data_IF_376875727622
#
_entry.id   IF_376875727622
#
_cell.length_a   1.000
_cell.length_b   1.000
_cell.length_c   1.000
_cell.angle_alpha   90.00
_cell.angle_beta   90.00
_cell.angle_gamma   90.00
#
_symmetry.space_group_name_H-M   'P 1'
#
loop_
_entity.id
_entity.type
_entity.pdbx_description
1 polymer ?
#
# COMPACT_ATOMS: atom_id res chain seq x y z
N UNK A 1 -19.01 -5.13 -2.86
CA UNK A 1 -19.42 -4.96 -1.97
C UNK A 1 -20.93 -4.37 -1.45
N UNK A 2 -20.74 -4.37 -0.23
CA UNK A 2 -22.42 -4.35 0.48
C UNK A 2 -22.63 -3.11 1.58
N UNK A 3 -23.28 -2.22 2.19
CA UNK A 3 -23.23 -1.19 2.56
C UNK A 3 -23.42 -1.74 4.56
N UNK A 4 -23.89 -3.05 4.12
CA UNK A 4 -24.32 -3.65 6.22
C UNK A 4 -22.83 -4.67 6.64
N UNK A 5 -22.30 -4.49 5.43
CA UNK A 5 -20.70 -4.97 5.93
C UNK A 5 -19.23 -4.22 5.84
N UNK A 6 -18.41 -5.31 6.41
CA UNK A 6 -17.31 -3.98 6.92
C UNK A 6 -15.88 -5.15 6.08
N UNK A 7 -16.33 -6.12 5.34
CA UNK A 7 -14.83 -6.96 4.72
C UNK A 7 -15.58 -7.30 3.57
N UNK A 8 -14.90 -8.33 2.77
CA UNK A 8 -15.24 -8.76 1.66
C UNK A 8 -14.78 -10.24 1.58
N UNK A 9 -15.99 -11.24 1.01
CA UNK A 9 -15.78 -13.09 1.36
C UNK A 9 -15.68 -13.16 0.04
N UNK A 10 -14.12 -13.59 -0.16
CA UNK A 10 -13.55 -14.37 -0.90
C UNK A 10 -13.56 -16.16 -1.48
N UNK A 11 -14.20 -16.66 -2.38
CA UNK A 11 -14.96 -17.93 -1.84
C UNK A 11 -13.00 -18.79 -2.04
N UNK A 12 -12.79 -19.87 -2.02
CA UNK A 12 -12.01 -20.63 -1.63
C UNK A 12 -11.10 -21.19 -0.45
N UNK A 13 -10.50 -21.98 -0.61
CA UNK A 13 -9.69 -22.34 0.48
C UNK A 13 -8.00 -21.55 0.45
N UNK A 14 -8.11 -20.53 1.62
CA UNK A 14 -6.68 -19.46 1.63
C UNK A 14 -6.33 -20.29 2.91
N UNK A 15 -4.51 -20.73 2.25
CA UNK A 15 -3.51 -20.94 3.46
C UNK A 15 -3.06 -19.87 4.05
N UNK A 16 -3.66 -19.00 4.80
CA UNK A 16 -3.38 -17.79 5.73
C UNK A 16 -2.68 -18.49 6.90
N UNK A 17 -2.13 -18.06 7.63
CA UNK A 17 -1.21 -18.06 8.79
C UNK A 17 -1.86 -16.78 9.74
N UNK A 18 -3.17 -16.56 9.34
CA UNK A 18 -3.62 -15.24 10.62
C UNK A 18 -5.15 -15.94 10.16
N UNK A 19 -6.18 -14.91 11.30
CA UNK A 19 -7.73 -15.36 11.16
C UNK A 19 -8.48 -15.30 9.99
N UNK A 20 -9.20 -15.67 9.64
CA UNK A 20 -10.54 -15.57 8.67
C UNK A 20 -10.79 -14.04 8.52
N UNK A 21 -11.07 -13.58 9.66
CA UNK A 21 -11.35 -12.03 10.08
C UNK A 21 -10.15 -11.24 9.39
N UNK A 22 -9.27 -11.86 9.54
CA UNK A 22 -8.72 -10.60 8.63
C UNK A 22 -7.98 -11.11 7.78
N UNK A 23 -7.89 -11.62 6.73
CA UNK A 23 -8.13 -12.40 5.45
C UNK A 23 -9.25 -11.90 4.80
N UNK A 24 -10.43 -11.52 5.41
CA UNK A 24 -11.85 -10.83 4.94
C UNK A 24 -11.32 -8.99 4.58
N UNK A 25 -10.38 -8.61 5.92
CA UNK A 25 -9.94 -7.30 6.22
C UNK A 25 -9.12 -7.52 4.59
N UNK A 26 -8.48 -8.22 4.76
CA UNK A 26 -6.97 -7.65 3.80
C UNK A 26 -7.63 -7.81 2.00
N UNK A 27 -8.84 -8.48 1.71
CA UNK A 27 -9.50 -8.45 0.58
C UNK A 27 -10.14 -7.45 0.70
N UNK A 28 -10.76 -7.04 1.54
CA UNK A 28 -11.59 -5.27 1.35
C UNK A 28 -10.86 -4.57 1.22
N UNK A 29 -9.25 -4.64 1.95
CA UNK A 29 -8.44 -3.21 2.20
C UNK A 29 -7.15 -3.02 1.10
N UNK A 30 -6.72 -4.22 0.24
CA UNK A 30 -6.14 -4.38 -0.81
C UNK A 30 -6.82 -3.44 -2.47
N UNK A 31 -8.10 -4.27 -2.35
CA UNK A 31 -9.16 -3.79 -3.55
C UNK A 31 -9.36 -2.09 -3.22
N UNK A 32 -9.11 -1.56 -2.79
CA UNK A 32 -8.91 -0.08 -2.13
C UNK A 32 -7.47 0.85 -2.87
N UNK A 33 -6.88 0.07 -3.06
CA UNK A 33 -5.91 0.88 -3.86
C UNK A 33 -5.88 0.89 -5.01
N UNK A 34 -6.79 0.45 -6.14
CA UNK A 34 -7.31 0.28 -7.24
C UNK A 34 -8.75 1.26 -7.65
N UNK A 35 -9.48 1.60 -6.39
CA UNK A 35 -10.92 2.46 -5.98
C UNK A 35 -10.32 3.35 -5.91
N UNK A 36 -9.56 3.85 -4.81
CA UNK A 36 -8.81 5.18 -4.47
C UNK A 36 -8.33 5.99 -5.77
N UNK A 37 -7.82 5.17 -6.67
CA UNK A 37 -7.18 5.91 -8.26
C UNK A 37 -8.28 5.88 -9.33
N UNK A 38 -9.26 5.33 -9.14
CA UNK A 38 -10.48 4.95 -10.41
C UNK A 38 -11.55 6.76 -9.90
N UNK A 39 -12.19 7.11 -10.88
CA UNK A 39 -12.75 8.18 -11.25
C UNK A 39 -14.08 7.94 -11.38
N UNK A 40 -15.50 7.99 -11.13
CA UNK A 40 -16.44 8.03 -11.00
C UNK A 40 -17.21 6.77 -10.01
N UNK A 41 -18.35 6.05 -10.00
CA UNK A 41 -19.13 5.44 -9.55
C UNK A 41 -19.00 5.69 -7.71
N UNK A 42 -19.52 6.89 -7.58
CA UNK A 42 -19.88 7.48 -6.56
C UNK A 42 -20.82 6.38 -5.24
N UNK A 43 -21.82 5.84 -5.73
CA UNK A 43 -22.77 4.51 -5.25
C UNK A 43 -21.59 3.44 -4.48
N UNK A 44 -20.64 3.14 -5.63
CA UNK A 44 -19.94 2.17 -4.90
C UNK A 44 -19.20 2.81 -3.76
N UNK A 45 -18.71 3.79 -4.44
CA UNK A 45 -17.52 4.61 -3.03
C UNK A 45 -18.06 5.00 -1.83
N UNK A 46 -19.49 5.61 -1.94
CA UNK A 46 -20.05 5.47 -0.78
C UNK A 46 -20.32 4.53 0.07
N UNK A 47 -20.65 3.14 -0.94
CA UNK A 47 -20.65 1.96 0.22
C UNK A 47 -19.71 1.31 0.51
N UNK A 48 -18.44 1.75 -0.15
CA UNK A 48 -17.31 1.62 0.90
C UNK A 48 -16.83 2.22 1.72
N UNK A 49 -17.10 3.53 1.58
CA UNK A 49 -17.64 4.40 2.77
C UNK A 49 -18.19 3.91 4.08
N UNK A 50 -19.57 3.17 3.89
CA UNK A 50 -20.03 3.05 4.81
C UNK A 50 -19.68 1.64 5.49
N UNK A 51 -18.78 0.47 4.77
CA UNK A 51 -18.45 -0.43 5.02
C UNK A 51 -16.73 -0.43 6.14
N UNK A 52 -16.63 0.67 5.67
CA UNK A 52 -15.02 1.25 6.75
C UNK A 52 -15.63 1.54 7.85
N UNK A 53 -17.10 2.58 7.88
CA UNK A 53 -17.71 2.90 9.43
C UNK A 53 -18.03 1.75 10.07
N UNK A 54 -18.80 1.00 9.48
CA UNK A 54 -19.06 -0.56 10.51
C UNK A 54 -17.81 -0.88 11.19
N UNK A 55 -16.75 -1.07 10.26
CA UNK A 55 -15.48 -2.02 10.18
C UNK A 55 -14.48 -0.97 11.22
N UNK A 56 -14.76 0.19 11.61
CA UNK A 56 -13.61 1.08 12.38
C UNK A 56 -14.91 1.33 13.75
N UNK A 57 -16.07 0.88 13.83
CA UNK A 57 -16.86 1.16 15.23
C UNK A 57 -17.01 0.33 16.04
N UNK A 58 -16.57 0.13 17.05
CA UNK A 58 -16.56 -1.09 18.20
C UNK A 58 -17.92 -1.51 18.91
N UNK A 59 -18.53 -0.52 18.56
CA UNK A 59 -20.15 -1.18 18.66
C UNK A 59 -20.90 -1.71 17.30
N UNK A 60 -20.40 -2.20 16.36
CA UNK A 60 -20.85 -2.72 14.89
C UNK A 60 -20.29 -4.39 15.54
N UNK A 61 -21.42 -5.09 14.83
CA UNK A 61 -20.88 -6.54 15.03
C UNK A 61 -19.89 -7.06 13.95
N UNK A 62 -19.15 -5.97 13.00
CA UNK A 62 -19.09 -5.57 11.79
C UNK A 62 -17.34 -5.31 12.30
N UNK A 63 -17.01 -5.21 13.32
CA UNK A 63 -15.74 -4.21 14.04
C UNK A 63 -14.72 -5.14 13.67
N UNK A 64 -13.40 -4.62 13.01
CA UNK A 64 -12.48 -5.40 12.96
C UNK A 64 -11.45 -5.54 13.87
N UNK A 65 -11.75 -5.00 15.15
CA UNK A 65 -11.40 -5.64 15.91
C UNK A 65 -9.72 -5.02 16.88
N UNK A 66 -9.10 -4.82 17.63
CA UNK A 66 -7.78 -4.18 18.05
C UNK A 66 -6.81 -4.91 17.51
N UNK A 67 -6.00 -4.02 16.96
CA UNK A 67 -4.55 -3.80 16.96
C UNK A 67 -3.88 -4.95 17.82
N UNK A 68 -3.10 -5.93 17.13
CA UNK A 68 -2.00 -6.09 17.80
C UNK A 68 -0.53 -6.60 17.67
N UNK A 69 0.81 -6.85 18.24
CA UNK A 69 1.97 -6.93 18.09
C UNK A 69 2.21 -7.92 16.57
N UNK A 70 3.02 -7.38 15.71
CA UNK A 70 2.96 -8.06 14.27
C UNK A 70 1.55 -8.25 13.49
N UNK A 71 0.51 -7.72 13.87
CA UNK A 71 -0.85 -7.84 13.54
C UNK A 71 -0.68 -7.53 12.04
N UNK A 72 -1.08 -8.74 10.83
CA UNK A 72 -1.75 -8.28 9.72
C UNK A 72 -2.28 -7.25 8.96
N UNK A 73 -2.85 -6.79 9.95
CA UNK A 73 -4.50 -5.39 9.95
C UNK A 73 -3.65 -4.42 9.81
N UNK A 74 -2.20 -4.24 10.09
CA UNK A 74 -1.18 -3.05 10.14
C UNK A 74 -1.17 -3.04 8.82
N UNK A 75 -0.81 -3.70 7.98
CA UNK A 75 -0.58 -3.47 6.18
C UNK A 75 -1.81 -3.37 5.57
N UNK A 76 -3.19 -3.28 6.30
CA UNK A 76 -4.44 -3.27 5.70
C UNK A 76 -4.48 -1.72 6.37
N UNK A 77 -4.18 -1.06 6.65
CA UNK A 77 -4.54 0.41 7.42
C UNK A 77 -4.13 1.62 6.14
N UNK A 78 -3.23 1.77 5.52
CA UNK A 78 -2.60 2.32 4.70
C UNK A 78 -3.59 2.73 3.39
N UNK A 79 -3.78 1.52 2.84
CA UNK A 79 -5.03 1.52 1.51
C UNK A 79 -6.60 2.16 1.94
N UNK A 80 -6.97 1.53 2.92
CA UNK A 80 -8.02 2.52 3.82
C UNK A 80 -8.05 3.86 3.66
N UNK A 81 -6.95 4.50 4.18
CA UNK A 81 -6.75 5.58 4.54
C UNK A 81 -6.23 6.68 3.21
N UNK A 82 -5.41 5.75 2.45
CA UNK A 82 -5.59 6.10 1.04
C UNK A 82 -6.67 6.90 0.56
N UNK A 83 -7.51 5.78 0.24
CA UNK A 83 -8.73 5.67 -0.39
C UNK A 83 -9.93 6.87 0.45
N UNK A 84 -9.57 6.93 1.56
CA UNK A 84 -10.26 8.61 2.16
C UNK A 84 -9.82 9.83 2.00
N UNK A 85 -8.13 9.92 1.46
CA UNK A 85 -7.64 10.52 0.91
C UNK A 85 -8.03 11.55 -0.35
N UNK A 86 -7.99 10.07 -1.32
CA UNK A 86 -8.37 10.31 -2.79
C UNK A 86 -9.91 10.72 -2.80
N UNK A 87 -10.67 10.40 -2.19
CA UNK A 87 -12.07 10.78 -2.23
C UNK A 87 -12.81 11.47 -1.01
N UNK A 88 -11.63 12.72 -0.07
CA UNK A 88 -11.89 13.72 0.61
C UNK A 88 -13.22 14.09 0.91
N UNK A 89 -13.95 14.59 -0.32
CA UNK A 89 -15.17 15.02 -0.58
C UNK A 89 -16.12 14.34 0.01
N UNK A 90 -16.11 12.75 -0.32
CA UNK A 90 -17.31 12.34 0.25
C UNK A 90 -16.49 11.62 1.75
N UNK A 91 -15.61 12.12 1.87
CA UNK A 91 -15.25 11.48 3.41
C UNK A 91 -15.66 12.73 4.20
N UNK A 92 -15.85 13.68 3.80
CA UNK A 92 -16.23 14.88 4.74
C UNK A 92 -17.89 15.00 4.57
N UNK A 93 -18.34 14.56 3.48
CA UNK A 93 -19.71 14.35 3.77
C UNK A 93 -20.41 13.14 4.41
N UNK A 94 -19.63 12.21 4.25
CA UNK A 94 -19.94 10.57 4.93
C UNK A 94 -20.06 10.48 6.67
N UNK A 95 -18.81 10.94 6.87
CA UNK A 95 -18.13 10.67 8.06
C UNK A 95 -18.62 11.90 9.04
N UNK A 96 -19.72 11.86 9.83
CA UNK A 96 -20.10 12.80 11.22
C UNK A 96 -18.75 12.81 12.23
N UNK A 97 -18.74 13.54 13.23
CA UNK A 97 -18.18 13.76 14.38
C UNK A 97 -17.51 11.97 15.08
N UNK A 98 -18.81 11.09 15.37
CA UNK A 98 -18.53 10.10 15.83
C UNK A 98 -18.16 9.00 15.09
N UNK A 99 -18.38 9.24 13.85
CA UNK A 99 -17.03 8.22 13.06
C UNK A 99 -15.80 8.49 12.73
N UNK A 100 -15.66 9.49 12.65
CA UNK A 100 -14.05 10.81 12.88
C UNK A 100 -13.33 10.13 13.98
N UNK A 101 -14.03 10.38 15.11
CA UNK A 101 -13.54 10.01 16.62
C UNK A 101 -13.06 8.05 16.39
N UNK A 102 -14.14 7.39 15.80
CA UNK A 102 -14.27 6.04 15.69
C UNK A 102 -12.84 5.29 15.04
N UNK A 103 -12.51 6.14 13.55
CA UNK A 103 -11.71 6.13 12.79
C UNK A 103 -10.28 6.50 13.24
N UNK A 104 -10.07 8.16 13.85
CA UNK A 104 -9.02 8.53 15.07
C UNK A 104 -8.33 7.38 15.94
N UNK A 105 -9.24 6.63 16.28
CA UNK A 105 -9.21 5.39 17.74
C UNK A 105 -8.74 4.18 16.96
N UNK A 106 -9.08 4.25 16.00
CA UNK A 106 -8.92 2.77 15.36
C UNK A 106 -7.59 2.65 14.60
N UNK A 107 -7.20 3.90 14.46
CA UNK A 107 -6.03 3.75 12.84
C UNK A 107 -4.96 4.24 14.53
N UNK A 108 -5.19 5.23 15.28
CA UNK A 108 -3.87 5.32 16.15
C UNK A 108 -3.52 3.84 17.30
N UNK A 109 -3.65 3.02 17.34
CA UNK A 109 -3.67 1.49 17.84
C UNK A 109 -2.18 1.48 16.75
N UNK A 110 -2.23 1.81 15.56
CA UNK A 110 -0.46 1.39 14.88
C UNK A 110 1.13 2.18 15.76
N UNK A 111 0.08 3.14 16.29
CA UNK A 111 1.45 3.72 17.26
C UNK A 111 1.51 2.91 18.90
N UNK A 112 0.62 2.46 18.96
CA UNK A 112 0.82 1.53 20.71
C UNK A 112 1.07 0.06 20.49
N UNK A 113 1.55 -0.23 19.62
CA UNK A 113 2.05 -1.89 19.39
C UNK A 113 3.42 -1.97 18.64
N UNK A 114 4.24 -3.24 18.97
CA UNK A 114 5.11 -3.67 18.53
C UNK A 114 4.89 -3.59 16.56
N UNK A 115 5.88 -3.55 15.59
CA UNK A 115 5.45 -3.43 14.58
C UNK A 115 7.48 -3.66 13.65
N UNK A 116 7.94 -5.09 12.81
CA UNK A 116 8.91 -5.20 12.86
C UNK A 116 10.05 -4.06 12.20
N UNK A 117 11.16 -3.97 12.65
CA UNK A 117 12.06 -3.46 11.74
C UNK A 117 12.85 -3.61 10.55
N UNK A 118 11.28 -3.90 9.79
CA UNK A 118 11.71 -4.07 8.14
C UNK A 118 10.68 -2.48 7.38
N UNK A 119 10.18 -3.23 5.85
CA UNK A 119 9.36 -2.54 5.28
C UNK A 119 7.91 -2.12 6.10
N UNK A 120 7.48 -2.51 6.97
CA UNK A 120 6.18 -2.36 7.87
C UNK A 120 6.17 -1.24 8.41
N UNK A 121 7.69 -0.34 8.71
CA UNK A 121 7.93 1.05 9.12
C UNK A 121 7.32 2.42 8.21
N UNK A 122 7.32 1.80 7.02
CA UNK A 122 6.56 2.77 6.30
C UNK A 122 5.35 2.88 6.28
N UNK A 123 4.14 1.62 6.99
CA UNK A 123 2.97 1.45 7.43
C UNK A 123 2.48 2.82 9.10
N UNK A 124 3.51 2.85 9.45
CA UNK A 124 3.51 3.63 10.59
C UNK A 124 3.40 5.50 9.82
N UNK A 125 4.35 5.15 9.07
CA UNK A 125 4.83 6.26 8.32
C UNK A 125 3.12 7.01 7.30
N UNK A 126 2.91 6.44 6.22
CA UNK A 126 1.45 6.71 5.74
C UNK A 126 0.59 6.20 6.61
N UNK A 127 0.47 5.84 7.84
CA UNK A 127 -1.28 5.72 8.31
C UNK A 127 -0.77 6.96 9.17
N UNK A 128 0.06 7.55 9.42
CA UNK A 128 0.39 9.07 10.10
C UNK A 128 0.14 10.15 9.47
N UNK A 129 0.73 9.85 8.37
CA UNK A 129 0.52 10.87 7.33
C UNK A 129 -0.77 11.06 6.93
N UNK A 130 -1.30 9.87 6.31
CA UNK A 130 -2.91 10.17 5.79
C UNK A 130 -3.86 10.92 6.90
N UNK A 131 -3.67 10.25 8.34
CA UNK A 131 -4.26 10.70 9.46
C UNK A 131 -4.63 12.27 9.06
N UNK A 132 -2.74 12.88 9.10
CA UNK A 132 -2.75 14.38 9.02
C UNK A 132 -3.72 14.84 7.89
N UNK A 133 -3.50 14.64 6.73
CA UNK A 133 -4.18 14.77 5.86
C UNK A 133 -5.93 14.77 5.88
N UNK A 134 -6.54 13.94 6.67
CA UNK A 134 -7.77 13.87 6.55
C UNK A 134 -8.29 14.83 7.88
N UNK A 135 -7.31 15.76 8.50
CA UNK A 135 -7.12 16.69 9.51
C UNK A 135 -7.56 15.80 11.08
N UNK A 136 -7.22 14.45 11.28
CA UNK A 136 -7.37 13.70 12.28
C UNK A 136 -6.31 14.15 13.48
N UNK A 137 -6.02 13.68 14.30
CA UNK A 137 -4.31 13.57 15.27
C UNK A 137 -4.04 12.40 14.56
N UNK A 138 -2.31 12.74 14.75
CA UNK A 138 -1.41 11.88 14.50
C UNK A 138 -0.25 11.85 15.53
N UNK A 139 0.26 10.98 14.99
CA UNK A 139 2.00 10.99 15.88
C UNK A 139 3.08 11.68 14.89
N UNK A 140 3.66 12.51 15.21
CA UNK A 140 4.61 13.15 14.52
C UNK A 140 6.00 12.27 14.56
N UNK A 141 6.19 11.91 16.32
CA UNK A 141 7.22 11.25 17.02
C UNK A 141 7.27 9.82 16.61
N UNK A 142 6.26 9.53 15.84
CA UNK A 142 6.30 7.68 15.39
C UNK A 142 6.71 8.19 13.93
N UNK A 143 6.17 8.59 13.18
CA UNK A 143 6.53 9.01 11.89
C UNK A 143 8.31 9.46 11.49
N UNK A 144 8.94 10.16 12.81
CA UNK A 144 9.88 10.78 12.92
C UNK A 144 11.29 9.60 13.11
N UNK A 145 10.61 8.72 14.21
CA UNK A 145 11.66 7.68 14.79
C UNK A 145 11.82 6.28 13.61
N UNK A 146 10.11 6.10 12.79
CA UNK A 146 10.16 5.21 11.76
C UNK A 146 11.49 5.50 10.83
N UNK A 147 11.31 6.70 10.19
CA UNK A 147 12.23 6.92 9.20
C UNK A 147 13.95 7.13 9.45
N UNK A 148 14.03 6.73 10.65
CA UNK A 148 15.31 6.68 11.28
C UNK A 148 15.28 4.91 11.09
N UNK A 149 14.15 4.30 11.40
CA UNK A 149 14.60 2.73 11.06
C UNK A 149 14.96 2.63 9.63
N UNK A 150 13.84 3.62 8.49
CA UNK A 150 14.34 3.32 7.22
C UNK A 150 15.41 3.39 7.04
N UNK A 151 15.53 4.51 7.40
CA UNK A 151 17.40 5.24 7.04
C UNK A 151 18.27 3.89 6.95
N UNK A 152 18.06 3.62 8.19
CA UNK A 152 19.27 2.28 8.73
C UNK A 152 19.14 1.03 7.45
N UNK A 153 18.03 1.04 6.67
CA UNK A 153 17.95 -0.07 5.67
C UNK A 153 18.42 0.28 4.53
N UNK A 154 19.02 1.71 4.29
CA UNK A 154 19.39 2.42 2.52
C UNK A 154 20.79 1.62 3.05
N UNK A 155 21.23 0.95 2.08
CA UNK A 155 22.86 0.51 1.88
C UNK A 155 23.59 1.40 0.82
N UNK A 156 23.22 1.99 0.06
CA UNK A 156 23.67 2.87 -0.96
C UNK A 156 23.28 2.74 -2.84
N UNK A 157 23.77 3.85 -3.51
CA UNK A 157 23.40 3.24 -5.00
C UNK A 157 22.02 3.33 -5.17
N UNK A 158 20.70 3.75 -4.34
CA UNK A 158 19.15 3.51 -4.12
C UNK A 158 18.85 2.53 -3.49
N UNK A 159 19.61 1.41 -3.40
CA UNK A 159 19.27 0.08 -2.79
C UNK A 159 18.87 0.08 -1.21
N UNK A 160 18.24 -0.30 -1.24
CA UNK A 160 17.76 -0.57 0.43
C UNK A 160 17.85 -2.07 1.32
N UNK A 161 18.09 -2.70 2.10
CA UNK A 161 17.97 -4.08 2.51
C UNK A 161 16.51 -4.14 3.40
N UNK A 162 15.45 -5.10 3.68
CA UNK A 162 14.36 -5.55 3.73
C UNK A 162 14.78 -6.21 5.22
N UNK A 163 15.27 -4.88 5.98
CA UNK A 163 15.44 -5.01 7.32
C UNK A 163 17.06 -5.65 7.64
N UNK A 164 17.33 -6.20 9.24
CA UNK A 164 18.68 -6.36 9.48
C UNK A 164 19.31 -7.18 8.93
N UNK A 165 18.59 -7.92 8.20
CA UNK A 165 19.18 -9.15 7.48
C UNK A 165 19.85 -9.03 5.94
N UNK A 166 20.44 -8.08 5.28
CA UNK A 166 20.72 -8.02 4.03
C UNK A 166 19.76 -7.85 3.25
N UNK A 167 18.87 -8.56 3.36
CA UNK A 167 18.03 -9.32 2.77
C UNK A 167 17.84 -8.40 1.45
N UNK A 168 17.78 -8.72 0.27
CA UNK A 168 17.48 -8.19 -1.19
C UNK A 168 16.16 -8.84 -2.14
N UNK A 169 14.84 -8.33 -2.22
CA UNK A 169 14.04 -9.30 -2.81
C UNK A 169 13.12 -8.00 -3.94
N UNK A 170 12.24 -8.61 -4.11
CA UNK A 170 11.05 -7.65 -4.61
C UNK A 170 10.60 -6.90 -3.50
N UNK A 171 10.52 -6.87 -2.56
CA UNK A 171 10.29 -5.84 -1.55
C UNK A 171 10.78 -4.43 -1.51
N UNK A 172 11.97 -4.38 -2.43
CA UNK A 172 12.63 -3.41 -2.22
C UNK A 172 12.22 -2.39 -3.45
N UNK A 173 11.32 -2.72 -4.42
CA UNK A 173 10.83 -1.85 -5.82
C UNK A 173 9.80 -1.76 -4.81
N UNK A 174 8.64 -2.96 -4.66
CA UNK A 174 7.56 -2.87 -4.59
C UNK A 174 6.49 -2.42 -2.87
N UNK A 175 7.96 -1.99 -2.09
CA UNK A 175 8.03 -1.97 -0.81
C UNK A 175 8.33 -0.95 -0.78
N UNK A 176 9.71 -1.14 -0.03
CA UNK A 176 10.34 0.49 0.44
C UNK A 176 10.67 1.35 -0.51
N UNK A 177 10.66 1.62 -1.79
CA UNK A 177 10.71 2.52 -2.85
C UNK A 177 9.08 2.78 -3.46
N UNK A 178 8.22 2.10 -3.34
CA UNK A 178 6.41 2.63 -3.94
C UNK A 178 6.04 3.26 -2.54
N UNK A 179 6.43 3.05 -1.31
CA UNK A 179 6.09 3.39 0.17
C UNK A 179 7.12 4.85 0.19
N UNK A 180 8.35 5.02 -0.12
CA UNK A 180 8.47 6.14 -0.03
C UNK A 180 8.25 7.26 -1.22
N UNK A 181 7.97 7.06 -2.44
CA UNK A 181 7.43 7.36 -3.24
C UNK A 181 6.00 8.17 -3.04
N UNK A 182 5.21 7.55 -2.88
CA UNK A 182 3.91 7.45 -1.87
C UNK A 182 3.84 8.52 -1.08
N UNK A 183 4.66 8.43 0.23
CA UNK A 183 4.71 9.16 1.01
C UNK A 183 5.41 10.61 0.02
N UNK A 184 6.37 10.49 -0.84
CA UNK A 184 6.91 11.84 -1.72
C UNK A 184 5.60 12.45 -2.42
N UNK A 185 4.80 11.56 -2.63
CA UNK A 185 3.40 12.45 -3.49
C UNK A 185 2.63 13.02 -2.58
N UNK A 186 2.22 12.90 -1.32
CA UNK A 186 1.78 13.69 -0.43
C UNK A 186 2.42 14.44 0.55
N UNK A 187 3.81 14.46 0.43
CA UNK A 187 4.76 15.68 1.32
C UNK A 187 5.78 15.80 0.59
N UNK A 188 4.94 16.54 -0.66
CA UNK A 188 6.39 17.07 -1.20
C UNK A 188 7.46 18.77 -0.62
N UNK A 189 6.93 18.61 0.30
CA UNK A 189 7.11 19.92 1.16
C UNK A 189 8.32 19.61 2.21
N UNK A 190 8.33 17.93 2.51
CA UNK A 190 9.42 17.61 3.54
C UNK A 190 10.88 17.20 2.98
N UNK A 191 11.91 17.66 3.36
CA UNK A 191 12.94 17.14 2.97
C UNK A 191 13.06 16.03 2.60
N UNK A 192 12.88 14.93 3.22
CA UNK A 192 13.16 13.33 2.77
C UNK A 192 12.28 12.79 1.44
N UNK A 193 11.56 13.60 1.16
CA UNK A 193 10.68 13.42 -0.42
C UNK A 193 11.87 13.44 -1.28
N UNK A 194 12.67 14.46 -1.03
CA UNK A 194 13.47 14.95 -2.08
C UNK A 194 14.95 13.79 -1.90
N UNK A 195 15.37 13.26 -0.85
CA UNK A 195 15.81 12.12 -0.59
C UNK A 195 14.94 10.76 -1.01
N UNK A 196 14.40 10.61 -0.77
CA UNK A 196 13.94 9.32 -1.56
C UNK A 196 13.56 9.40 -2.95
N UNK A 197 13.08 10.56 -3.10
CA UNK A 197 13.06 10.80 -4.96
C UNK A 197 14.61 10.26 -5.68
N UNK A 198 15.42 10.69 -4.97
CA UNK A 198 16.81 10.68 -5.66
C UNK A 198 17.26 9.39 -5.24
N UNK A 199 17.10 9.04 -4.72
CA UNK A 199 17.28 7.02 -4.04
C UNK A 199 16.30 6.71 -5.25
N UNK A 200 15.36 6.63 -5.52
CA UNK A 200 14.81 6.05 -6.68
C UNK A 200 15.20 5.94 -7.60
N UNK A 201 15.74 6.94 -8.25
CA UNK A 201 16.15 7.78 -9.51
C UNK A 201 17.61 6.88 -9.64
N UNK A 202 18.30 6.72 -8.70
CA UNK A 202 19.01 5.99 -9.02
C UNK A 202 19.10 4.33 -8.86
N UNK A 203 18.40 3.94 -8.15
CA UNK A 203 17.74 2.83 -8.02
C UNK A 203 16.99 2.23 -9.54
N UNK A 204 16.23 3.00 -10.34
CA UNK A 204 15.68 3.06 -11.49
C UNK A 204 16.64 2.66 -12.93
N UNK A 205 18.10 3.09 -12.60
CA UNK A 205 18.68 3.13 -13.10
C UNK A 205 19.30 1.80 -13.45
N UNK A 206 19.20 0.40 -12.34
CA UNK A 206 19.11 -0.41 -12.34
C UNK A 206 18.42 -1.44 -12.21
N UNK A 207 17.58 -0.91 -11.76
CA UNK A 207 15.91 -2.01 -11.93
C UNK A 207 15.61 -2.11 -13.07
N UNK A 208 15.44 -1.14 -13.98
CA UNK A 208 14.98 -1.09 -15.10
C UNK A 208 15.84 -2.70 -16.46
N UNK A 209 17.06 -3.25 -15.52
CA UNK A 209 17.85 -4.50 -15.67
C UNK A 209 17.09 -5.63 -15.86
N UNK A 210 16.16 -5.45 -14.75
CA UNK A 210 15.50 -6.74 -14.12
C UNK A 210 14.36 -7.40 -15.64
N UNK A 211 14.19 -6.52 -16.45
CA UNK A 211 12.97 -6.72 -17.03
C UNK A 211 13.36 -6.85 -18.80
N UNK A 212 13.15 -8.48 -18.90
CA UNK A 212 13.52 -8.62 -20.49
C UNK A 212 12.56 -7.66 -21.42
N UNK A 213 13.14 -7.79 -22.93
CA UNK A 213 12.65 -7.60 -24.07
C UNK A 213 10.83 -7.80 -24.13
N UNK A 214 10.77 -9.01 -23.52
CA UNK A 214 9.33 -9.57 -23.81
C UNK A 214 8.73 -8.97 -22.61
N UNK A 215 9.18 -8.81 -21.47
CA UNK A 215 8.23 -8.02 -20.31
C UNK A 215 8.13 -8.84 -18.87
N UNK A 216 8.85 -10.12 -19.79
CA UNK A 216 9.50 -11.03 -18.08
C UNK A 216 10.50 -10.26 -17.15
N UNK A 217 10.46 -10.39 -15.87
CA UNK A 217 11.10 -10.11 -15.20
C UNK A 217 12.26 -11.33 -14.58
N UNK A 218 13.14 -11.09 -14.27
CA UNK A 218 13.89 -12.10 -13.21
C UNK A 218 13.68 -12.41 -12.30
N UNK A 219 13.45 -13.85 -11.90
CA UNK A 219 13.35 -14.34 -10.47
C UNK A 219 14.05 -13.09 -9.22
N UNK A 220 13.81 -12.95 -8.39
CA UNK A 220 14.68 -12.26 -7.47
C UNK A 220 14.06 -12.76 -6.07
N UNK A 221 14.76 -12.85 -4.84
CA UNK A 221 14.67 -13.49 -3.78
C UNK A 221 13.20 -14.05 -3.48
N UNK A 222 12.52 -13.54 -2.37
CA UNK A 222 11.36 -14.06 -1.91
C UNK A 222 10.20 -13.24 -2.30
N UNK A 223 9.01 -14.04 -2.57
CA UNK A 223 7.87 -13.33 -3.20
C UNK A 223 7.64 -13.42 -4.69
N UNK A 224 8.58 -14.44 -5.53
CA UNK A 224 8.35 -14.67 -7.07
C UNK A 224 6.88 -14.48 -7.35
N UNK A 225 5.94 -14.63 -6.31
CA UNK A 225 3.78 -15.10 -6.82
C UNK A 225 3.69 -12.81 -7.09
N UNK A 226 4.67 -12.35 -6.48
CA UNK A 226 4.18 -11.14 -6.38
C UNK A 226 3.82 -10.14 -8.57
N UNK A 227 3.30 -10.97 -9.00
CA UNK A 227 3.23 -11.08 -10.40
C UNK A 227 3.39 -9.37 -10.98
N UNK A 228 2.36 -8.63 -10.75
CA UNK A 228 1.98 -7.11 -11.31
C UNK A 228 2.63 -6.24 -9.86
N UNK A 229 3.35 -6.52 -8.79
CA UNK A 229 4.34 -5.64 -7.97
C UNK A 229 5.60 -5.68 -8.41
N UNK A 230 5.76 -6.66 -9.23
CA UNK A 230 6.94 -6.22 -9.80
C UNK A 230 6.88 -4.78 -10.75
N UNK A 231 5.98 -4.13 -11.26
CA UNK A 231 6.57 -2.91 -12.17
C UNK A 231 5.60 -1.70 -11.02
N UNK A 232 5.06 -2.41 -9.64
CA UNK A 232 4.44 -0.99 -8.83
C UNK A 232 5.54 0.25 -8.64
N UNK A 233 7.04 -0.19 -8.60
CA UNK A 233 7.64 1.07 -8.45
C UNK A 233 7.37 1.26 -9.40
N UNK A 234 7.52 1.25 -11.27
CA UNK A 234 7.72 1.95 -12.42
C UNK A 234 6.05 2.66 -12.38
N UNK A 235 5.16 2.48 -12.04
CA UNK A 235 3.88 3.08 -11.98
C UNK A 235 3.90 4.08 -11.29
N UNK A 236 4.50 3.91 -9.43
CA UNK A 236 4.63 5.19 -8.92
C UNK A 236 5.93 6.02 -9.19
N UNK A 237 6.76 5.46 -9.77
CA UNK A 237 7.90 6.49 -10.21
C UNK A 237 7.41 7.75 -11.27
N UNK A 238 6.65 6.85 -11.85
CA UNK A 238 6.28 7.70 -13.41
C UNK A 238 5.72 9.14 -13.32
N UNK A 239 4.77 9.55 -11.67
CA UNK A 239 4.54 10.26 -11.71
C UNK A 239 5.05 11.60 -10.82
N UNK A 240 6.47 11.38 -10.83
CA UNK A 240 7.89 12.38 -10.78
C UNK A 240 8.97 12.12 -12.04
N UNK A 241 8.49 11.68 -13.20
CA UNK A 241 8.94 11.90 -14.20
C UNK A 241 8.52 13.10 -15.41
N UNK A 242 9.34 14.08 -15.86
CA UNK A 242 8.54 15.39 -16.62
C UNK A 242 8.92 14.79 -18.23
N UNK A 243 10.31 14.09 -18.16
CA UNK A 243 10.58 14.16 -19.40
C UNK A 243 9.89 12.79 -20.13
N UNK A 244 9.67 13.30 -21.12
CA UNK A 244 8.52 12.38 -22.14
C UNK A 244 9.34 10.99 -22.76
N UNK A 245 10.45 11.09 -23.26
CA UNK A 245 11.07 9.82 -23.39
C UNK A 245 11.34 8.45 -22.70
N UNK A 246 12.00 9.20 -21.35
CA UNK A 246 11.93 8.60 -19.96
C UNK A 246 10.63 7.88 -19.74
N UNK A 247 9.02 8.96 -19.75
CA UNK A 247 8.07 8.01 -19.62
C UNK A 247 7.73 7.29 -19.89
N UNK A 248 8.00 7.56 -21.78
CA UNK A 248 7.55 6.35 -22.62
C UNK A 248 8.82 5.04 -22.37
N UNK A 249 9.38 5.12 -22.11
CA UNK A 249 10.55 3.70 -21.55
C UNK A 249 9.63 3.01 -20.32
N UNK A 250 9.47 3.58 -19.53
CA UNK A 250 8.35 3.58 -18.00
C UNK A 250 7.43 3.15 -18.66
N UNK A 251 6.39 3.43 -19.54
CA UNK A 251 5.34 3.09 -20.19
C UNK A 251 5.39 1.76 -20.36
N UNK A 252 6.01 1.75 -21.62
CA UNK A 252 7.01 0.21 -22.24
C UNK A 252 7.24 -0.56 -21.36
N UNK A 253 7.84 -0.47 -20.33
CA UNK A 253 8.16 -1.74 -19.53
C UNK A 253 7.12 -1.87 -18.49
N UNK A 254 6.11 -1.46 -18.05
CA UNK A 254 4.88 -1.40 -17.65
C UNK A 254 4.19 -2.50 -18.23
N UNK A 255 3.68 -1.79 -19.10
CA UNK A 255 2.87 -2.72 -20.54
C UNK A 255 3.42 -3.93 -20.83
N UNK A 256 4.15 -3.94 -20.87
CA UNK A 256 5.07 -5.32 -21.68
C UNK A 256 4.98 -6.24 -20.07
N UNK A 257 5.61 -5.92 -19.22
CA UNK A 257 5.14 -6.76 -18.15
C UNK A 257 3.62 -7.07 -17.34
N UNK A 258 2.50 -6.37 -17.68
CA UNK A 258 1.33 -6.97 -17.30
C UNK A 258 0.93 -7.94 -18.74
N UNK A 259 1.15 -7.29 -19.91
CA UNK A 259 0.74 -8.24 -20.78
C UNK A 259 1.91 -9.95 -20.94
N UNK A 260 3.21 -10.00 -20.92
CA UNK A 260 3.37 -11.27 -20.64
C UNK A 260 2.68 -11.69 -19.23
N UNK A 261 3.01 -10.97 -18.34
CA UNK A 261 2.05 -12.25 -17.27
C UNK A 261 0.31 -12.59 -17.62
N UNK A 262 -0.44 -11.56 -18.29
CA UNK A 262 -1.86 -11.80 -18.47
C UNK A 262 -2.06 -13.07 -19.84
N UNK A 263 -0.55 -13.09 -20.73
CA UNK A 263 -0.13 -14.45 -21.38
C UNK A 263 -0.27 -15.67 -21.00
N UNK A 264 0.24 -16.04 -19.36
CA UNK A 264 0.14 -16.81 -18.49
C UNK A 264 -1.00 -17.29 -17.83
N UNK A 265 -1.19 -18.34 -18.34
CA UNK A 265 -2.14 -19.23 -17.25
C UNK A 265 -1.74 -19.20 -15.95
N UNK A 266 -2.62 -17.88 -15.40
CA UNK A 266 -2.42 -16.99 -14.05
C UNK A 266 -3.72 -16.70 -13.44
N UNK A 267 -4.46 -17.11 -14.28
CA UNK A 267 -5.88 -17.13 -13.79
C UNK A 267 -6.91 -18.20 -13.76
N UNK A 268 -7.38 -18.77 -12.26
CA UNK A 268 -8.20 -20.11 -12.24
C UNK A 268 -9.45 -20.44 -12.91
N UNK A 269 -10.32 -20.71 -12.98
CA UNK A 269 -11.99 -21.15 -13.86
C UNK A 269 -12.61 -20.40 -12.71
N UNK A 270 -12.29 -19.89 -11.76
CA UNK A 270 -13.13 -18.77 -10.89
C UNK A 270 -12.77 -17.09 -11.50
N UNK A 271 -12.15 -17.30 -11.60
CA UNK A 271 -11.27 -16.18 -12.17
C UNK A 271 -10.31 -15.09 -11.11
N UNK A 272 -9.70 -16.28 -10.51
CA UNK A 272 -8.86 -15.62 -9.04
C UNK A 272 -7.77 -16.15 -10.01
N UNK A 273 -6.41 -15.23 -9.25
CA UNK A 273 -5.13 -15.50 -9.44
C UNK A 273 -4.55 -16.79 -8.94
N UNK A 274 -3.66 -17.67 -9.71
CA UNK A 274 -3.04 -18.45 -9.25
C UNK A 274 -1.37 -18.12 -8.38
N UNK A 275 -1.22 -18.89 -7.46
CA UNK A 275 -0.39 -18.84 -6.70
C UNK A 275 0.98 -19.80 -7.59
#
# INVERSE_FOLDING_TARGET
>A
YHKEESTIIIPGEIEASYENSTMRLESFSRSLLGWAMLDGDDEIKETIFMMIKNGINRQSDKYWGKIKDNDQKIVEMFPILLFCVENKNLYEKLFDNDARENMQQWFLQINQVHIPLNNWQFFIVLVNTFLRLLGLNYSKKAIDESFKQIERMYIGDGWYSDGETFQRDYYIPFALHYYSLLYSKYCPEDERAIVFLERSKLFAKYYIRFFSKDGNSIPFGRSLTYKFAQVAFWAMYSNFIEDEYELSIIKGVINRNIEWWLAQDIVDSNGFLNI
#
